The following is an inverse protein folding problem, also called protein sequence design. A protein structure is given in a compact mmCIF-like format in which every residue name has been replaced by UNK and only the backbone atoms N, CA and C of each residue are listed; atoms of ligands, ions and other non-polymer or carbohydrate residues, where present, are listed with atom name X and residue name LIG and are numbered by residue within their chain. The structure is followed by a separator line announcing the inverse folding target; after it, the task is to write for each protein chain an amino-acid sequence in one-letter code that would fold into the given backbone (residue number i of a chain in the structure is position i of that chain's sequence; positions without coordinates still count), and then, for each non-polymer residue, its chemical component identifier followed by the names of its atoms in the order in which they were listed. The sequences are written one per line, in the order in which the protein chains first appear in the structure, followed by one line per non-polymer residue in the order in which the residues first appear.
data_IF_316861506108
#
_entry.id   IF_316861506108
#
_cell.length_a   1.000
_cell.length_b   1.000
_cell.length_c   1.000
_cell.angle_alpha   90.00
_cell.angle_beta   90.00
_cell.angle_gamma   90.00
#
_symmetry.space_group_name_H-M   'P 1'
#
loop_
_entity.id
_entity.type
_entity.pdbx_description
1 polymer ?
#
# COMPACT_ATOMS: atom_id res chain seq x y z
N UNK A 1 -4.24 -11.36 32.91
CA UNK A 1 -3.27 -12.43 31.90
C UNK A 1 -4.01 -12.53 31.15
N UNK A 2 -4.60 -12.08 29.91
CA UNK A 2 -4.97 -12.73 28.68
C UNK A 2 -4.77 -11.54 27.98
N UNK A 3 -4.05 -11.29 27.53
CA UNK A 3 -3.30 -10.06 25.71
C UNK A 3 -2.29 -10.91 25.04
N UNK A 4 -2.59 -11.39 24.37
CA UNK A 4 -1.04 -12.26 23.49
C UNK A 4 -1.78 -13.51 22.70
N UNK A 5 -3.04 -13.74 22.89
CA UNK A 5 -3.35 -15.33 21.93
C UNK A 5 -3.33 -14.87 20.22
N UNK A 6 -3.74 -14.20 19.48
CA UNK A 6 -4.07 -13.65 18.41
C UNK A 6 -3.32 -12.93 17.70
N UNK A 7 -3.05 -11.83 17.54
CA UNK A 7 -1.80 -11.15 17.41
C UNK A 7 -0.47 -11.81 17.60
N UNK A 8 -0.03 -12.36 18.11
CA UNK A 8 1.36 -13.10 18.09
C UNK A 8 1.47 -14.19 17.44
N UNK A 9 0.19 -15.09 17.38
CA UNK A 9 0.27 -15.71 16.30
C UNK A 9 0.59 -15.33 14.56
N UNK A 10 -0.63 -14.47 14.49
CA UNK A 10 -0.75 -13.20 12.85
C UNK A 10 1.58 -12.69 12.93
N UNK A 11 1.32 -12.42 13.70
CA UNK A 11 2.85 -11.34 13.47
C UNK A 11 4.28 -12.70 13.77
N UNK A 12 4.12 -14.26 14.24
CA UNK A 12 4.89 -15.08 14.12
C UNK A 12 4.29 -15.73 12.64
N UNK A 13 3.48 -16.06 12.06
CA UNK A 13 3.40 -16.77 10.78
C UNK A 13 3.23 -15.76 9.45
N UNK A 14 3.61 -14.49 9.91
CA UNK A 14 4.15 -12.87 9.01
C UNK A 14 5.85 -13.57 9.23
N UNK A 15 6.58 -13.72 10.25
CA UNK A 15 7.73 -13.92 10.55
C UNK A 15 8.05 -15.06 9.70
N UNK A 16 7.50 -16.17 9.75
CA UNK A 16 8.05 -17.74 8.82
C UNK A 16 7.48 -17.70 7.69
N UNK A 17 7.01 -17.30 7.10
CA UNK A 17 7.10 -17.24 5.59
C UNK A 17 7.68 -15.73 4.80
N UNK A 18 8.74 -14.63 5.36
CA UNK A 18 9.20 -14.25 4.64
C UNK A 18 10.76 -14.90 5.06
N UNK A 19 11.12 -16.40 5.14
CA UNK A 19 12.15 -16.66 4.99
C UNK A 19 12.27 -17.56 3.51
N UNK A 20 11.25 -17.23 2.42
CA UNK A 20 10.85 -17.95 0.90
C UNK A 20 10.58 -16.39 0.46
N UNK A 21 11.57 -16.39 -0.98
CA UNK A 21 11.49 -14.72 -1.75
C UNK A 21 10.22 -14.66 -2.38
N UNK A 22 8.97 -15.34 -2.15
CA UNK A 22 7.69 -14.78 -2.59
C UNK A 22 6.80 -14.29 -1.08
N UNK A 23 6.59 -13.23 -1.40
CA UNK A 23 6.06 -11.80 -0.05
C UNK A 23 4.91 -13.14 0.25
N UNK A 24 4.07 -12.49 0.75
CA UNK A 24 2.45 -12.78 1.35
C UNK A 24 1.57 -12.41 -0.22
N UNK A 25 0.48 -13.81 -0.39
CA UNK A 25 -0.26 -13.31 -1.39
C UNK A 25 -0.94 -12.03 -1.22
N UNK A 26 -0.94 -10.69 -1.66
CA UNK A 26 -1.48 -9.34 -0.78
C UNK A 26 -2.90 -9.74 -1.69
N UNK A 27 -3.62 -9.98 -2.30
CA UNK A 27 -4.75 -10.34 -2.72
C UNK A 27 -5.78 -10.87 -1.44
N UNK A 28 -4.86 -12.06 -0.89
CA UNK A 28 -5.46 -12.96 -0.02
C UNK A 28 -5.21 -11.64 1.41
N UNK A 29 -4.35 -11.20 1.64
CA UNK A 29 -4.30 -10.37 2.53
C UNK A 29 -5.17 -9.39 2.74
N UNK A 30 -5.68 -8.46 1.49
CA UNK A 30 -6.94 -8.02 1.52
C UNK A 30 -8.23 -8.82 1.96
N UNK A 31 -8.51 -10.04 1.51
CA UNK A 31 -9.32 -10.20 1.75
C UNK A 31 -9.76 -10.52 3.25
N UNK A 32 -8.57 -11.11 3.67
CA UNK A 32 -8.47 -11.38 5.32
C UNK A 32 -8.43 -10.00 6.23
N UNK A 33 -8.30 -9.20 6.04
CA UNK A 33 -8.89 -7.87 6.16
C UNK A 33 -10.03 -7.56 6.08
N UNK A 34 -10.53 -7.54 5.31
CA UNK A 34 -11.93 -7.09 4.79
C UNK A 34 -12.86 -8.90 6.15
N UNK A 35 -12.75 -9.87 5.98
CA UNK A 35 -12.81 -10.62 6.77
C UNK A 35 -13.22 -10.42 8.40
N UNK A 36 -12.02 -10.22 9.01
CA UNK A 36 -11.81 -9.42 10.39
C UNK A 36 -12.83 -8.37 10.23
N UNK A 37 -12.61 -7.19 9.34
CA UNK A 37 -13.53 -6.22 9.53
C UNK A 37 -15.29 -6.72 9.40
N UNK A 38 -15.45 -7.51 8.83
CA UNK A 38 -16.73 -8.44 9.18
C UNK A 38 -17.24 -8.80 9.78
N UNK A 39 -16.33 -9.95 10.38
CA UNK A 39 -16.28 -10.65 11.73
C UNK A 39 -16.73 -9.33 13.05
N UNK A 40 -15.61 -8.53 13.34
CA UNK A 40 -15.97 -7.88 13.62
C UNK A 40 -17.14 -6.66 14.28
N UNK A 41 -17.74 -6.55 12.75
CA UNK A 41 -18.92 -5.71 12.82
C UNK A 41 -20.33 -6.76 13.33
N UNK A 42 -19.81 -7.79 12.76
CA UNK A 42 -20.81 -8.96 13.68
C UNK A 42 -20.95 -8.99 15.09
N UNK A 43 -19.62 -9.25 15.46
CA UNK A 43 -19.68 -9.22 16.90
C UNK A 43 -19.97 -7.75 17.55
N UNK A 44 -20.03 -7.13 16.96
CA UNK A 44 -20.65 -5.23 17.65
C UNK A 44 -22.06 -5.70 17.56
N UNK A 45 -22.73 -5.81 16.51
CA UNK A 45 -24.15 -5.71 16.60
C UNK A 45 -24.91 -7.30 17.34
N UNK A 46 -23.69 -8.37 17.33
CA UNK A 46 -24.60 -9.32 18.89
C UNK A 46 -24.30 -8.84 20.31
N UNK A 47 -23.29 -7.53 20.35
CA UNK A 47 -23.26 -7.08 21.82
C UNK A 47 -24.27 -6.08 21.95
N UNK A 48 -24.49 -5.66 20.88
CA UNK A 48 -25.60 -4.17 21.28
C UNK A 48 -26.91 -4.98 21.19
N UNK A 49 -27.09 -6.12 20.42
CA UNK A 49 -28.69 -6.96 21.10
C UNK A 49 -28.04 -7.62 22.23
N UNK A 50 -27.11 -7.98 22.82
CA UNK A 50 -26.58 -8.05 24.52
C UNK A 50 -27.48 -7.61 25.02
N UNK A 51 -27.31 -6.08 24.50
CA UNK A 51 -27.27 -4.74 25.91
C UNK A 51 -28.52 -4.17 25.74
N UNK A 52 -29.36 -4.56 24.78
CA UNK A 52 -30.61 -4.99 24.34
C UNK A 52 -31.62 -5.71 25.09
N UNK A 53 -31.11 -6.39 25.14
CA UNK A 53 -31.57 -7.87 26.02
C UNK A 53 -31.59 -7.78 27.43
N UNK A 54 -30.70 -7.20 27.89
CA UNK A 54 -30.17 -7.09 29.08
C UNK A 54 -30.83 -5.79 29.72
N UNK A 55 -31.36 -4.96 29.00
CA UNK A 55 -32.21 -3.69 29.06
C UNK A 55 -33.72 -3.99 29.44
N UNK A 56 -34.10 -4.59 28.45
CA UNK A 56 -35.40 -5.44 28.38
C UNK A 56 -35.53 -6.34 29.81
N UNK A 57 -34.89 -7.00 30.12
CA UNK A 57 -34.79 -7.26 31.03
C UNK A 57 -34.47 -7.20 32.51
N UNK A 58 -33.89 -5.79 32.67
CA UNK A 58 -34.17 -4.72 33.58
C UNK A 58 -35.28 -3.95 33.84
N UNK A 59 -36.04 -3.45 32.29
CA UNK A 59 -36.97 -3.00 32.84
C UNK A 59 -38.53 -4.11 33.31
N UNK A 60 -38.36 -4.85 32.65
CA UNK A 60 -39.59 -6.40 33.53
C UNK A 60 -39.05 -6.07 34.85
N UNK A 61 -38.30 -6.23 35.82
CA UNK A 61 -37.95 -6.27 37.09
C UNK A 61 -38.57 -5.23 37.69
N UNK A 62 -38.38 -3.85 36.73
CA UNK A 62 -38.43 -2.37 37.08
C UNK A 62 -40.23 -2.72 36.95
N UNK A 63 -41.12 -2.91 36.66
CA UNK A 63 -42.45 -3.02 36.18
C UNK A 63 -42.84 -4.11 37.99
N UNK A 64 -42.37 -5.39 37.53
CA UNK A 64 -42.16 -6.46 38.69
C UNK A 64 -42.60 -5.86 40.66
N UNK A 65 -41.34 -4.81 40.19
CA UNK A 65 -41.28 -3.68 41.65
C UNK A 65 -42.32 -3.03 41.63
N UNK A 66 -42.32 -2.25 40.51
CA UNK A 66 -43.55 -1.19 41.18
C UNK A 66 -44.86 -1.65 40.80
N UNK A 67 -45.07 -3.46 40.62
CA UNK A 67 -46.00 -4.00 41.18
C UNK A 67 -46.00 -4.08 42.77
N UNK A 68 -45.27 -4.88 43.10
CA UNK A 68 -45.14 -5.49 44.33
C UNK A 68 -45.31 -4.06 45.79
N UNK A 69 -44.43 -2.59 44.80
CA UNK A 69 -44.67 -1.41 46.05
C UNK A 69 -46.03 -1.64 45.83
N UNK A 70 -47.38 -1.65 44.91
CA UNK A 70 -48.22 -1.33 44.97
C UNK A 70 -48.83 -2.05 46.22
N UNK A 71 -48.56 -3.64 45.73
CA UNK A 71 -49.34 -4.44 46.86
C UNK A 71 -49.05 -4.18 48.37
N UNK A 72 -47.71 -3.51 48.65
CA UNK A 72 -47.19 -3.48 49.53
C UNK A 72 -47.61 -2.63 50.24
N UNK A 73 -47.87 -1.17 49.53
CA UNK A 73 -48.98 -0.12 50.06
C UNK A 73 -49.95 -0.23 50.75
N UNK A 74 -51.04 -1.23 49.40
CA UNK A 74 -52.30 -1.77 49.84
C UNK A 74 -52.24 -2.77 51.31
N UNK A 75 -51.13 -3.69 51.23
CA UNK A 75 -51.09 -4.00 52.76
C UNK A 75 -51.04 -3.40 53.82
N UNK A 76 -50.13 -2.10 53.86
CA UNK A 76 -50.15 -1.38 54.91
C UNK A 76 -51.40 -0.39 55.08
N UNK A 77 -52.23 -0.15 53.95
CA UNK A 77 -53.39 0.38 54.48
C UNK A 77 -54.48 -0.77 54.62
N UNK A 78 -54.51 -1.54 54.65
CA UNK A 78 -55.17 -2.89 55.39
C UNK A 78 -55.15 -3.14 56.80
N UNK A 79 -53.59 -3.07 56.97
CA UNK A 79 -53.28 -2.76 58.63
C UNK A 79 -53.78 -2.10 59.24
N UNK A 80 -53.57 -0.73 58.59
CA UNK A 80 -54.11 0.64 59.46
C UNK A 80 -55.95 0.78 59.36
N UNK A 81 -56.52 -0.02 58.94
CA UNK A 81 -57.85 0.13 58.27
C UNK A 81 -58.11 -0.94 59.21
N UNK A 82 -57.61 -2.20 59.47
CA UNK A 82 -58.02 -3.08 60.72
C UNK A 82 -57.47 -3.10 61.99
N UNK A 83 -56.22 -2.20 62.33
CA UNK A 83 -56.48 -1.38 63.78
C UNK A 83 -57.23 -0.78 64.08
N UNK A 84 -57.93 0.47 62.78
CA UNK A 84 -58.82 1.33 63.35
C UNK A 84 -60.30 0.95 63.78
N UNK A 85 -60.38 -0.61 63.65
CA UNK A 85 -61.68 -1.57 63.69
C UNK A 85 -61.45 -2.22 64.94
N UNK A 86 -60.56 -2.45 65.26
CA UNK A 86 -59.57 -3.15 66.47
C UNK A 86 -59.84 -4.29 65.95
N UNK A 87 -59.77 -5.17 65.06
CA UNK A 87 -59.00 -6.25 64.44
C UNK A 87 -57.57 -6.29 64.45
N UNK A 88 -56.91 -6.61 65.49
CA UNK A 88 -55.90 -6.66 65.43
C UNK A 88 -55.37 -8.36 64.75
N UNK A 89 -56.27 -9.38 64.71
CA UNK A 89 -55.93 -10.83 63.99
C UNK A 89 -55.35 -9.93 62.92
N UNK A 90 -56.88 -9.37 61.95
CA UNK A 90 -56.49 -8.83 60.81
C UNK A 90 -55.31 -7.83 60.24
N UNK A 91 -54.57 -6.87 61.37
CA UNK A 91 -53.70 -6.45 60.90
C UNK A 91 -52.68 -6.90 61.13
N UNK A 92 -52.22 -7.93 62.27
CA UNK A 92 -51.60 -9.28 61.94
C UNK A 92 -51.06 -9.86 60.74
N UNK A 93 -52.03 -10.52 59.87
CA UNK A 93 -51.78 -10.94 58.87
C UNK A 93 -51.84 -10.19 57.61
N UNK A 94 -52.15 -8.60 57.27
CA UNK A 94 -51.82 -7.51 56.83
C UNK A 94 -50.52 -7.23 56.71
N UNK A 95 -49.70 -7.13 57.99
CA UNK A 95 -48.58 -7.13 58.07
C UNK A 95 -47.88 -8.08 57.76
N UNK A 96 -48.16 -9.59 58.01
CA UNK A 96 -46.98 -10.61 57.96
C UNK A 96 -46.91 -10.34 56.58
N UNK A 97 -47.94 -10.19 55.34
CA UNK A 97 -48.06 -10.04 53.79
C UNK A 97 -47.52 -9.02 53.73
N UNK A 98 -47.49 -8.06 54.16
CA UNK A 98 -46.61 -7.15 53.62
C UNK A 98 -45.22 -7.00 53.58
N UNK A 99 -44.41 -8.06 54.98
CA UNK A 99 -43.32 -8.15 54.94
C UNK A 99 -42.65 -9.59 54.15
N UNK A 100 -43.64 -10.21 53.94
CA UNK A 100 -43.41 -11.20 52.56
C UNK A 100 -42.98 -10.49 51.48
N UNK A 101 -44.27 -9.70 50.86
CA UNK A 101 -43.97 -8.67 50.00
C UNK A 101 -42.92 -7.55 49.40
N UNK A 102 -42.38 -6.97 50.69
CA UNK A 102 -41.00 -6.33 51.01
C UNK A 102 -39.66 -7.16 51.08
N UNK A 103 -39.68 -8.37 51.55
CA UNK A 103 -38.77 -9.09 51.26
C UNK A 103 -38.84 -9.63 49.73
N UNK A 104 -39.69 -9.94 48.93
CA UNK A 104 -39.48 -9.94 47.32
C UNK A 104 -39.46 -9.06 46.81
N UNK A 105 -39.37 -7.82 47.41
CA UNK A 105 -39.35 -6.60 46.39
C UNK A 105 -37.61 -5.97 46.46
N UNK A 106 -37.50 -6.31 47.53
CA UNK A 106 -35.66 -6.24 47.82
C UNK A 106 -34.98 -7.32 47.38
N UNK A 107 -35.30 -8.58 46.51
CA UNK A 107 -34.62 -9.89 46.00
C UNK A 107 -35.05 -9.29 44.43
N UNK A 108 -36.00 -8.44 44.07
CA UNK A 108 -35.76 -8.18 42.83
C UNK A 108 -35.16 -6.50 42.87
N UNK A 109 -34.69 -5.71 43.71
CA UNK A 109 -34.27 -4.96 43.62
C UNK A 109 -32.61 -4.70 43.56
N UNK A 110 -32.00 -5.90 44.24
CA UNK A 110 -30.82 -6.37 44.21
C UNK A 110 -30.69 -6.74 42.72
N UNK A 111 -31.25 -7.75 42.01
CA UNK A 111 -31.21 -7.91 40.78
C UNK A 111 -31.81 -7.02 39.64
N UNK A 112 -32.75 -5.94 39.76
CA UNK A 112 -33.16 -4.87 39.02
C UNK A 112 -30.72 -3.79 39.03
N UNK A 113 -30.57 -3.74 40.30
CA UNK A 113 -28.89 -3.48 40.52
C UNK A 113 -27.85 -4.00 39.64
N UNK A 114 -28.01 -5.32 39.82
CA UNK A 114 -27.27 -6.42 38.76
C UNK A 114 -27.22 -5.93 37.71
N UNK A 115 -28.52 -6.01 37.28
CA UNK A 115 -28.85 -6.18 35.73
C UNK A 115 -28.31 -4.57 35.18
N UNK A 116 -28.54 -3.54 35.46
CA UNK A 116 -27.98 -1.89 35.02
C UNK A 116 -27.06 -1.56 35.19
N UNK A 117 -26.04 -2.50 36.32
CA UNK A 117 -24.57 -2.88 36.29
C UNK A 117 -23.81 -3.21 34.98
N UNK A 118 -24.25 -4.93 34.70
CA UNK A 118 -24.19 -5.21 33.19
C UNK A 118 -24.62 -4.75 32.37
N UNK A 119 -25.14 -3.72 32.17
CA UNK A 119 -25.83 -3.16 31.15
C UNK A 119 -24.62 -2.00 31.32
N UNK A 120 -24.51 -1.12 32.03
CA UNK A 120 -23.59 -0.10 32.06
C UNK A 120 -22.21 -1.09 31.51
N UNK A 121 -21.80 -1.49 31.88
CA UNK A 121 -20.79 -2.44 31.47
C UNK A 121 -20.93 -2.92 29.94
N UNK A 122 -21.63 -3.65 29.54
CA UNK A 122 -22.27 -3.76 28.33
C UNK A 122 -22.03 -2.63 27.05
N UNK A 123 -22.54 -1.60 27.82
CA UNK A 123 -22.25 -0.59 26.91
C UNK A 123 -20.97 0.18 26.60
N UNK A 124 -20.33 -0.14 27.86
CA UNK A 124 -18.97 0.61 27.49
C UNK A 124 -17.98 -0.17 26.89
N UNK A 125 -18.28 -1.38 26.76
CA UNK A 125 -17.14 -2.65 26.15
C UNK A 125 -17.88 -2.04 24.49
N UNK A 126 -19.06 -1.98 24.41
CA UNK A 126 -19.71 -1.72 22.97
C UNK A 126 -19.01 -0.41 22.42
N UNK A 127 -19.08 0.23 23.02
CA UNK A 127 -18.50 1.76 22.52
C UNK A 127 -16.98 1.58 22.68
N UNK A 128 -16.44 0.90 23.30
CA UNK A 128 -14.49 0.23 23.17
C UNK A 128 -14.73 -0.48 21.96
N UNK A 129 -15.60 -1.53 21.49
CA UNK A 129 -15.22 -2.32 20.63
C UNK A 129 -15.84 -1.56 19.11
N UNK A 130 -16.45 -0.34 18.89
CA UNK A 130 -16.92 0.27 18.14
C UNK A 130 -15.99 1.36 17.62
N UNK A 131 -14.70 1.78 18.54
CA UNK A 131 -13.25 2.97 18.50
C UNK A 131 -12.65 1.72 17.71
N UNK A 132 -12.52 0.50 17.82
CA UNK A 132 -11.48 -0.51 17.56
C UNK A 132 -11.79 -0.39 16.35
N UNK A 133 -12.69 -0.81 15.81
CA UNK A 133 -13.42 -1.11 14.53
C UNK A 133 -13.21 -0.16 13.72
N UNK A 134 -13.27 1.20 13.95
CA UNK A 134 -12.86 2.62 13.24
C UNK A 134 -11.10 2.54 12.89
N UNK A 135 -10.70 2.22 14.30
CA UNK A 135 -9.29 2.12 13.95
C UNK A 135 -8.86 1.44 13.53
N UNK A 136 -9.39 0.27 13.19
CA UNK A 136 -9.22 -1.06 12.22
C UNK A 136 -9.61 -0.75 10.41
N UNK A 137 -10.13 -0.11 10.63
CA UNK A 137 -11.13 0.47 9.39
C UNK A 137 -9.73 1.64 8.47
N UNK A 138 -9.55 2.45 9.30
CA UNK A 138 -8.47 3.53 9.04
C UNK A 138 -7.20 3.07 8.53
N UNK A 139 -6.78 1.68 9.18
CA UNK A 139 -5.18 1.52 9.00
C UNK A 139 -5.61 -0.14 8.00
N UNK A 140 -7.04 -0.35 7.56
CA UNK A 140 -7.21 -1.28 6.41
C UNK A 140 -6.69 -0.02 5.31
N UNK A 141 -7.44 1.04 5.52
CA UNK A 141 -7.27 1.61 3.97
C UNK A 141 -6.40 2.70 4.16
N UNK A 142 -5.62 2.88 4.72
CA UNK A 142 -4.23 3.25 4.90
C UNK A 142 -3.07 1.85 4.25
N UNK A 143 -3.14 1.01 4.83
CA UNK A 143 -2.63 -0.35 4.46
C UNK A 143 -2.46 -0.40 3.03
N UNK A 144 -3.97 -0.20 2.21
CA UNK A 144 -4.50 -0.38 0.98
C UNK A 144 -4.27 0.53 0.13
N UNK A 145 -4.11 1.78 0.48
CA UNK A 145 -3.47 3.18 -0.09
C UNK A 145 -1.94 2.61 -0.31
N UNK A 146 -1.17 2.60 0.90
CA UNK A 146 0.21 1.96 0.36
C UNK A 146 1.12 1.09 -0.24
N UNK A 147 -0.45 0.46 -0.27
CA UNK A 147 -0.08 -0.86 -1.30
C UNK A 147 0.14 -0.49 -2.74
N UNK A 148 -1.30 0.05 -3.20
CA UNK A 148 -1.67 0.28 -4.55
C UNK A 148 0.02 1.48 -4.89
N UNK A 149 0.08 2.45 -4.00
CA UNK A 149 1.10 3.09 -3.80
C UNK A 149 2.52 2.22 -4.44
N UNK A 150 3.14 1.34 -3.27
CA UNK A 150 4.23 0.95 -3.64
C UNK A 150 3.71 -0.29 -5.09
N UNK A 151 3.01 -0.70 -5.60
CA UNK A 151 2.59 -1.47 -7.00
C UNK A 151 2.69 -0.39 -8.04
N UNK A 152 2.04 0.92 -7.84
CA UNK A 152 2.54 2.02 -8.76
C UNK A 152 4.31 2.03 -9.16
N UNK A 153 4.99 2.56 -7.81
CA UNK A 153 6.40 2.28 -8.06
C UNK A 153 7.46 1.57 -8.32
N UNK A 154 6.79 0.07 -8.52
CA UNK A 154 7.51 -1.51 -8.97
C UNK A 154 7.29 -1.05 -10.44
N UNK A 155 5.91 -0.78 -10.84
CA UNK A 155 5.61 -0.34 -12.31
C UNK A 155 6.29 0.34 -13.28
N UNK A 156 6.51 1.61 -12.40
CA UNK A 156 7.31 2.86 -13.02
C UNK A 156 8.54 2.03 -12.79
N UNK A 157 9.34 1.50 -11.81
CA UNK A 157 10.72 0.82 -11.83
C UNK A 157 10.95 -0.19 -13.03
N UNK A 158 10.22 -0.66 -13.43
CA UNK A 158 9.61 -2.04 -14.37
C UNK A 158 9.85 -1.55 -15.89
N UNK A 159 9.30 -0.15 -16.13
CA UNK A 159 9.26 0.34 -16.90
C UNK A 159 10.26 1.19 -17.52
N UNK A 160 10.70 1.69 -16.66
CA UNK A 160 12.15 2.59 -16.54
C UNK A 160 13.21 1.25 -16.81
N UNK A 161 13.14 0.24 -16.77
CA UNK A 161 14.05 -0.83 -16.34
C UNK A 161 14.15 -0.98 -18.32
N UNK A 162 13.06 -1.44 -18.42
CA UNK A 162 12.79 -1.67 -19.85
C UNK A 162 12.96 -0.36 -21.03
N UNK A 163 12.80 1.17 -20.72
CA UNK A 163 13.50 1.84 -21.53
C UNK A 163 14.62 1.71 -21.44
N UNK A 164 15.58 1.47 -20.22
CA UNK A 164 16.93 1.79 -19.94
C UNK A 164 17.69 0.43 -21.29
N UNK A 165 16.72 -0.56 -21.25
CA UNK A 165 17.32 -2.03 -22.13
C UNK A 165 16.96 -1.29 -23.68
N UNK A 166 16.03 -1.16 -24.28
CA UNK A 166 15.67 -0.23 -25.39
C UNK A 166 16.79 1.14 -25.37
N UNK A 167 16.34 2.07 -24.91
CA UNK A 167 17.58 2.72 -25.29
C UNK A 167 19.40 2.62 -25.41
N UNK A 168 19.54 1.47 -24.52
CA UNK A 168 20.72 0.78 -24.69
C UNK A 168 21.28 0.13 -26.16
N UNK A 169 19.91 -0.57 -26.70
CA UNK A 169 19.91 -1.07 -27.88
C UNK A 169 19.73 -0.01 -28.82
N UNK A 170 19.01 1.00 -28.74
CA UNK A 170 19.17 2.70 -29.79
C UNK A 170 20.42 2.78 -29.45
N UNK A 171 21.09 2.97 -28.33
CA UNK A 171 22.22 3.78 -28.56
C UNK A 171 23.55 3.05 -29.49
N UNK A 172 23.61 1.39 -29.16
CA UNK A 172 24.20 0.39 -30.21
C UNK A 172 24.21 0.89 -31.28
N UNK A 173 22.80 0.84 -31.69
CA UNK A 173 22.72 0.80 -33.41
C UNK A 173 22.97 2.02 -34.00
N UNK A 174 22.92 3.46 -33.27
CA UNK A 174 23.45 4.48 -33.79
C UNK A 174 24.73 4.68 -33.58
N UNK A 175 25.99 4.29 -32.53
CA UNK A 175 27.08 4.20 -32.70
C UNK A 175 27.53 3.51 -33.71
N UNK A 176 26.86 2.46 -34.38
CA UNK A 176 27.29 1.22 -35.41
C UNK A 176 27.40 2.12 -36.88
N UNK A 177 25.80 3.08 -36.73
CA UNK A 177 25.44 4.24 -38.05
C UNK A 177 26.36 4.81 -38.36
N UNK A 178 26.81 5.53 -37.09
CA UNK A 178 27.98 6.54 -37.27
C UNK A 178 29.34 6.23 -37.37
N UNK A 179 29.14 5.00 -37.36
CA UNK A 179 30.88 4.14 -37.92
C UNK A 179 30.78 3.76 -38.90
N UNK A 180 29.97 3.62 -39.61
CA UNK A 180 29.68 3.12 -40.93
C UNK A 180 29.31 4.49 -41.91
N UNK A 181 29.01 5.58 -41.27
CA UNK A 181 28.88 6.78 -42.05
C UNK A 181 30.41 7.24 -42.01
N UNK A 182 31.21 7.51 -41.11
CA UNK A 182 32.46 8.24 -41.04
C UNK A 182 33.74 6.31 -41.75
N UNK A 183 33.10 5.08 -42.31
CA UNK A 183 33.70 4.63 -42.61
C UNK A 183 33.67 4.97 -44.61
N UNK A 184 32.38 5.39 -44.69
CA UNK A 184 31.93 5.97 -45.90
C UNK A 184 32.70 7.08 -46.07
N UNK A 185 32.47 8.24 -45.73
CA UNK A 185 32.74 9.42 -45.60
C UNK A 185 34.86 9.25 -45.82
N UNK A 186 35.64 8.51 -44.95
CA UNK A 186 36.54 8.20 -45.26
C UNK A 186 36.72 7.21 -46.86
N UNK A 187 35.90 6.72 -46.87
CA UNK A 187 36.15 6.07 -48.55
C UNK A 187 35.93 6.79 -49.27
N UNK A 188 34.72 7.56 -49.64
CA UNK A 188 34.82 8.73 -50.40
C UNK A 188 35.62 9.84 -50.57
N UNK A 189 36.26 10.13 -49.51
CA UNK A 189 37.64 11.15 -49.60
C UNK A 189 38.77 10.11 -50.46
N UNK A 190 39.04 9.07 -49.37
CA UNK A 190 39.94 8.31 -50.62
C UNK A 190 39.83 8.14 -52.02
N UNK A 191 38.23 7.90 -52.36
CA UNK A 191 38.06 7.97 -53.93
C UNK A 191 38.40 9.14 -54.51
N UNK A 192 37.80 10.13 -54.18
CA UNK A 192 38.63 12.08 -54.49
C UNK A 192 40.21 11.86 -54.06
N UNK A 193 40.81 11.47 -53.58
CA UNK A 193 41.96 12.11 -53.09
C UNK A 193 42.50 11.23 -54.91
N UNK A 194 42.23 9.61 -55.36
CA UNK A 194 42.43 8.92 -56.01
C UNK A 194 41.96 9.58 -57.32
N UNK A 195 40.61 10.23 -57.15
CA UNK A 195 40.28 11.31 -58.56
C UNK A 195 41.52 12.17 -58.88
N UNK A 196 42.12 13.10 -57.63
CA UNK A 196 42.67 14.01 -57.97
C UNK A 196 44.06 13.89 -58.56
N UNK A 197 44.62 12.61 -57.72
CA UNK A 197 45.78 11.94 -58.20
C UNK A 197 45.28 11.36 -59.43
N UNK A 198 44.87 11.29 -60.36
CA UNK A 198 44.17 11.09 -62.34
C UNK A 198 44.40 9.18 -61.81
N UNK A 199 44.18 8.76 -60.89
CA UNK A 199 44.29 7.23 -60.54
C UNK A 199 42.96 6.99 -61.07
N UNK A 200 41.52 7.35 -61.01
CA UNK A 200 40.32 6.81 -61.32
C UNK A 200 39.49 8.11 -62.62
N UNK A 201 38.90 7.61 -63.59
CA UNK A 201 38.35 7.88 -64.60
C UNK A 201 37.23 9.12 -64.17
N UNK A 202 37.35 10.04 -64.19
CA UNK A 202 36.13 10.95 -64.22
C UNK A 202 34.30 10.43 -64.70
N UNK A 203 33.40 10.81 -63.61
CA UNK A 203 32.35 10.40 -64.05
C UNK A 203 32.01 10.84 -65.80
N UNK A 204 31.99 10.02 -66.81
CA UNK A 204 31.68 10.56 -68.24
C UNK A 204 32.47 10.69 -69.03
N UNK A 205 33.80 10.04 -68.47
CA UNK A 205 35.66 9.81 -69.17
C UNK A 205 35.29 8.30 -69.56
N UNK A 206 35.88 8.42 -71.15
CA UNK A 206 36.20 6.85 -71.59
C UNK A 206 37.73 6.88 -70.59
N UNK A 207 37.21 5.02 -70.63
CA UNK A 207 39.09 4.29 -70.25
C UNK A 207 40.21 5.02 -70.71
N UNK A 208 39.77 5.02 -72.53
CA UNK A 208 41.20 5.43 -73.32
C UNK A 208 41.29 7.00 -72.55
N UNK A 209 40.68 8.17 -72.80
CA UNK A 209 40.57 9.25 -72.19
C UNK A 209 41.16 9.85 -70.92
N UNK A 210 40.74 9.01 -69.81
CA UNK A 210 41.74 8.35 -68.43
C UNK A 210 42.93 8.28 -68.78
N UNK A 211 43.60 7.06 -69.68
CA UNK A 211 44.87 6.93 -69.74
C UNK A 211 45.74 8.14 -70.69
N UNK A 212 44.83 8.70 -71.61
CA UNK A 212 45.39 9.73 -72.44
C UNK A 212 46.24 10.95 -71.47
N UNK A 213 45.09 11.28 -70.79
CA UNK A 213 45.29 12.18 -69.92
C UNK A 213 46.23 11.92 -68.51
N UNK A 214 46.58 10.86 -68.26
CA UNK A 214 47.95 10.59 -67.68
C UNK A 214 49.02 9.97 -67.94
N UNK A 215 49.26 10.25 -69.94
CA UNK A 215 49.78 10.06 -70.26
C UNK A 215 50.78 11.49 -70.69
N UNK A 216 49.66 12.28 -70.71
CA UNK A 216 49.89 14.15 -71.03
C UNK A 216 50.46 14.59 -69.49
N UNK A 217 49.99 13.77 -68.89
CA UNK A 217 50.60 14.60 -67.29
C UNK A 217 52.05 14.03 -66.91
N UNK A 218 52.01 12.61 -67.02
CA UNK A 218 53.19 12.27 -66.95
C UNK A 218 54.39 12.91 -68.05
N UNK A 219 54.23 13.12 -69.44
CA UNK A 219 54.95 13.90 -70.26
C UNK A 219 55.24 15.29 -69.63
N UNK A 220 54.38 15.74 -69.27
CA UNK A 220 54.21 17.50 -68.54
C UNK A 220 55.25 17.41 -67.81
N UNK A 221 55.57 16.54 -66.49
CA UNK A 221 56.92 16.65 -65.79
C UNK A 221 57.84 16.80 -66.11
N UNK A 222 58.78 15.87 -67.74
CA UNK A 222 59.60 15.86 -68.13
C UNK A 222 60.75 17.44 -68.50
N UNK A 223 59.34 18.30 -68.77
CA UNK A 223 59.92 19.18 -69.60
C UNK A 223 60.49 20.86 -68.67
N UNK A 224 60.89 20.82 -67.31
CA UNK A 224 61.32 21.20 -66.10
C UNK A 224 62.43 21.14 -66.27
N UNK A 225 63.31 21.54 -67.39
CA UNK A 225 64.71 21.60 -67.66
C UNK A 225 65.40 22.66 -66.43
N UNK A 226 66.91 22.87 -66.41
CA UNK A 226 67.33 22.91 -65.12
C UNK A 226 68.12 24.08 -64.77
N UNK A 227 68.78 24.08 -63.80
CA UNK A 227 70.26 25.12 -62.87
C UNK A 227 70.69 26.65 -63.07
N UNK A 228 70.24 27.22 -62.01
CA UNK A 228 72.02 27.59 -61.83
C UNK A 228 72.29 27.48 -60.34
N UNK A 229 73.29 26.39 -60.30
CA UNK A 229 74.39 26.53 -58.93
C UNK A 229 75.70 27.06 -59.03
N UNK A 230 75.65 28.22 -57.87
CA UNK A 230 76.39 28.40 -57.47
C UNK A 230 76.39 28.57 -55.68
N UNK A 231 76.53 27.63 -54.58
CA UNK A 231 78.04 28.00 -53.84
C UNK A 231 77.79 28.70 -52.87
N UNK A 232 78.14 28.04 -51.87
CA UNK A 232 78.82 27.35 -50.66
C UNK A 232 79.09 27.39 -49.13
N UNK A 233 79.31 26.64 -48.51
CA UNK A 233 79.99 26.74 -47.39
C UNK A 233 78.46 25.84 -46.38
N UNK A 234 78.85 24.87 -46.08
CA UNK A 234 79.18 24.04 -44.37
C UNK A 234 77.96 24.06 -43.39
N UNK A 235 77.59 23.01 -43.06
CA UNK A 235 77.94 22.24 -41.64
C UNK A 235 76.46 22.10 -40.54
N UNK A 236 76.33 21.23 -40.13
CA UNK A 236 74.87 21.42 -39.44
C UNK A 236 75.30 21.65 -37.85
N UNK A 237 74.37 21.54 -36.96
CA UNK A 237 73.69 21.14 -35.85
C UNK A 237 73.01 21.78 -35.34
N UNK A 238 72.34 20.82 -34.21
CA UNK A 238 71.21 21.16 -33.55
C UNK A 238 69.35 21.26 -33.61
N UNK A 239 68.81 20.21 -33.42
CA UNK A 239 68.41 19.79 -31.98
C UNK A 239 67.27 20.87 -30.97
N UNK A 240 66.06 19.89 -30.85
CA UNK A 240 65.14 20.51 -29.62
C UNK A 240 64.15 21.17 -30.01
N UNK A 241 62.73 20.98 -29.80
CA UNK A 241 62.39 19.56 -28.91
C UNK A 241 60.98 19.12 -28.90
#
# INVERSE_FOLDING_TARGET
MAEGGFWTRVTRIFKSRSASNDGPDIEEVGARLDEAYRTQSKLLAQVRRGVADVATSRKRVEIQLASLRREIAAADDEAKASVARGDDAGARRALERQVALEKAAGELDDRHVQLRSEEEQLISSAASIERQIEDFRVRKDTLAARYSAAQARNEIHGATAGIGATAGEVGRVMADAERHTRELEATADAVDELMNEGILARPGESQDEALLRRFDEALGSVDAEPRAVEGDGHGPHQISQ
#
